data_IF_256777796575
#
_entry.id   IF_256777796575
#
_cell.length_a   1.000
_cell.length_b   1.000
_cell.length_c   1.000
_cell.angle_alpha   90.00
_cell.angle_beta   90.00
_cell.angle_gamma   90.00
#
_symmetry.space_group_name_H-M   'P 1'
#
loop_
_entity.id
_entity.type
_entity.pdbx_description
1 polymer ?
#
# COMPACT_ATOMS: atom_id res chain seq x y z
N UNK A 1 -75.28 22.81 0.43
CA UNK A 1 -74.84 21.98 -0.30
C UNK A 1 -73.02 22.22 -0.55
N UNK A 2 -72.59 20.65 -0.22
CA UNK A 2 -71.44 20.59 0.24
C UNK A 2 -70.43 20.37 -0.86
N UNK A 3 -69.07 21.08 -1.21
CA UNK A 3 -68.34 20.76 -2.33
C UNK A 3 -67.27 19.42 -1.83
N UNK A 4 -68.04 18.45 -2.43
CA UNK A 4 -67.03 17.24 -2.62
C UNK A 4 -66.91 15.97 -3.46
N UNK A 5 -66.48 17.19 -4.86
CA UNK A 5 -66.08 16.41 -6.46
C UNK A 5 -64.53 16.89 -5.71
N UNK A 6 -63.58 17.75 -4.80
CA UNK A 6 -62.17 18.34 -5.82
C UNK A 6 -61.97 17.24 -4.80
N UNK A 7 -61.12 16.77 -3.81
CA UNK A 7 -60.68 15.93 -2.79
C UNK A 7 -60.66 14.60 -3.41
N UNK A 8 -61.25 13.84 -4.27
CA UNK A 8 -60.98 12.28 -5.30
C UNK A 8 -59.83 12.68 -6.11
N UNK A 9 -59.81 13.72 -6.76
CA UNK A 9 -58.71 13.97 -7.86
C UNK A 9 -57.37 13.67 -7.13
N UNK A 10 -57.09 14.42 -5.58
CA UNK A 10 -55.84 14.45 -5.71
C UNK A 10 -55.39 12.84 -4.62
N UNK A 11 -56.25 11.79 -4.87
CA UNK A 11 -55.89 10.27 -4.06
C UNK A 11 -55.90 9.37 -5.23
N UNK A 12 -55.92 10.05 -6.68
CA UNK A 12 -55.09 9.07 -7.56
C UNK A 12 -53.39 8.89 -7.54
N UNK A 13 -52.74 8.50 -6.52
CA UNK A 13 -51.57 7.83 -6.46
C UNK A 13 -50.56 8.90 -7.39
N UNK A 14 -50.00 9.93 -6.49
CA UNK A 14 -48.89 10.06 -7.01
C UNK A 14 -47.77 9.09 -6.03
N UNK A 15 -48.27 7.30 -6.27
CA UNK A 15 -46.95 6.48 -6.38
C UNK A 15 -46.13 6.42 -7.39
N UNK A 16 -45.72 8.07 -7.25
CA UNK A 16 -43.91 7.77 -7.51
C UNK A 16 -43.37 6.89 -6.90
N UNK A 17 -43.55 5.06 -6.91
CA UNK A 17 -42.41 4.46 -6.96
C UNK A 17 -41.32 4.84 -7.16
N UNK A 18 -40.86 5.81 -6.84
CA UNK A 18 -39.32 6.11 -7.38
C UNK A 18 -38.57 4.58 -6.62
N UNK A 19 -38.70 3.91 -8.04
CA UNK A 19 -37.84 2.51 -7.78
C UNK A 19 -36.91 3.76 -7.84
N UNK A 20 -35.88 3.06 -6.38
CA UNK A 20 -34.48 3.78 -6.71
C UNK A 20 -33.83 2.25 -6.94
N UNK A 21 -34.07 2.71 -8.22
CA UNK A 21 -33.21 1.53 -9.23
C UNK A 21 -31.88 1.49 -8.50
N UNK A 22 -31.74 0.45 -7.49
CA UNK A 22 -30.53 0.27 -7.09
C UNK A 22 -29.24 -0.28 -7.57
N UNK A 23 -29.25 0.02 -8.55
CA UNK A 23 -28.24 0.25 -10.04
C UNK A 23 -27.17 0.47 -9.39
N UNK A 24 -26.41 -0.69 -8.71
CA UNK A 24 -25.09 -1.04 -8.46
C UNK A 24 -24.14 -0.29 -8.87
N UNK A 25 -23.79 0.20 -8.90
CA UNK A 25 -23.07 1.69 -10.02
C UNK A 25 -21.34 0.64 -9.61
N UNK A 26 -21.39 0.23 -11.33
CA UNK A 26 -19.92 -0.68 -10.78
C UNK A 26 -18.71 0.25 -11.28
N UNK A 27 -17.50 0.42 -10.21
CA UNK A 27 -16.26 0.86 -10.26
C UNK A 27 -15.06 0.07 -10.46
N UNK A 28 -14.22 0.62 -10.99
CA UNK A 28 -12.63 0.20 -10.90
C UNK A 28 -12.11 1.33 -10.13
N UNK A 29 -11.37 -0.67 -9.37
CA UNK A 29 -10.45 -0.05 -8.25
C UNK A 29 -9.35 -0.58 -8.51
N UNK A 30 -8.16 0.77 -8.41
CA UNK A 30 -6.63 -0.36 -8.47
C UNK A 30 -6.22 0.38 -7.01
N UNK A 31 -4.97 -0.61 -6.62
CA UNK A 31 -4.06 -0.57 -5.51
C UNK A 31 -3.98 1.15 -4.82
N UNK A 32 -4.61 1.78 -3.75
CA UNK A 32 -4.07 2.86 -3.41
C UNK A 32 -2.34 3.68 -3.24
N UNK A 33 -2.14 4.26 -3.64
CA UNK A 33 -0.77 4.66 -3.56
C UNK A 33 -0.19 4.12 -4.64
N UNK A 34 1.70 4.12 -4.44
CA UNK A 34 2.81 3.60 -5.45
C UNK A 34 3.24 2.23 -4.99
N UNK A 35 2.81 1.55 -6.36
CA UNK A 35 3.54 0.30 -5.96
C UNK A 35 5.19 0.53 -6.56
N UNK A 36 6.22 -0.10 -5.16
CA UNK A 36 7.25 -0.30 -6.25
C UNK A 36 8.21 -1.34 -6.28
N UNK A 37 8.97 -1.57 -7.28
CA UNK A 37 9.54 -2.62 -7.73
C UNK A 37 11.03 -2.08 -7.71
N UNK A 38 11.58 -3.42 -8.20
CA UNK A 38 13.07 -2.96 -8.57
C UNK A 38 13.29 -3.80 -10.10
N UNK A 39 14.49 -2.80 -10.78
CA UNK A 39 14.99 -3.52 -12.17
C UNK A 39 15.02 -5.12 -12.12
N UNK A 40 14.53 -5.50 -13.23
CA UNK A 40 14.55 -7.08 -13.67
C UNK A 40 13.04 -7.56 -12.78
N UNK A 41 12.88 -7.01 -11.36
CA UNK A 41 11.25 -7.67 -10.79
C UNK A 41 10.47 -7.72 -11.36
N UNK A 42 9.49 -8.92 -11.67
CA UNK A 42 7.63 -8.80 -12.04
C UNK A 42 7.20 -8.23 -11.18
N UNK A 43 6.13 -7.32 -11.73
CA UNK A 43 5.12 -6.42 -10.69
C UNK A 43 3.75 -7.09 -11.04
N UNK A 44 2.96 -6.84 -10.15
CA UNK A 44 1.44 -6.96 -10.59
C UNK A 44 0.59 -5.55 -9.99
N UNK A 45 -0.11 -4.84 -10.68
CA UNK A 45 -0.49 -3.51 -10.72
C UNK A 45 -2.27 -4.38 -10.62
N UNK A 46 -2.22 -4.75 -9.12
CA UNK A 46 -3.73 -4.78 -8.74
C UNK A 46 -4.99 -3.83 -8.98
N UNK A 47 -5.82 -4.31 -10.13
CA UNK A 47 -6.86 -3.74 -9.97
C UNK A 47 -8.07 -4.68 -10.52
N UNK A 48 -8.93 -4.18 -9.85
CA UNK A 48 -10.57 -4.81 -9.65
C UNK A 48 -12.03 -3.94 -10.14
N UNK A 49 -12.69 -4.66 -10.80
CA UNK A 49 -14.34 -4.27 -10.72
C UNK A 49 -15.17 -4.75 -9.06
N UNK A 50 -15.53 -3.81 -8.82
CA UNK A 50 -16.26 -3.14 -7.53
C UNK A 50 -17.75 -2.84 -7.87
N UNK A 51 -19.20 -3.86 -7.41
CA UNK A 51 -18.92 -4.97 -6.56
C UNK A 51 -17.55 -6.23 -7.98
N UNK A 52 -17.03 -7.02 -7.26
CA UNK A 52 -17.20 -7.98 -8.42
C UNK A 52 -18.03 -8.64 -9.20
N UNK A 53 -17.70 -8.87 -10.43
CA UNK A 53 -18.29 -9.09 -11.43
C UNK A 53 -17.76 -9.47 -12.79
N UNK A 54 -18.25 -10.23 -13.22
CA UNK A 54 -17.34 -10.81 -14.55
C UNK A 54 -17.28 -9.91 -15.77
N UNK A 55 -15.88 -10.45 -15.66
CA UNK A 55 -14.98 -9.01 -16.79
C UNK A 55 -14.53 -9.59 -17.74
N UNK A 56 -14.76 -11.10 -18.30
CA UNK A 56 -14.31 -12.05 -18.72
C UNK A 56 -14.58 -11.51 -20.45
N UNK A 57 -15.80 -10.98 -20.26
CA UNK A 57 -16.58 -10.25 -22.23
C UNK A 57 -16.21 -8.98 -22.16
N UNK A 58 -15.39 -8.04 -21.04
CA UNK A 58 -15.25 -6.97 -20.94
C UNK A 58 -14.21 -6.40 -21.77
N UNK A 59 -13.86 -5.34 -22.50
CA UNK A 59 -12.86 -4.65 -23.09
C UNK A 59 -11.66 -3.92 -22.26
N UNK A 60 -10.30 -4.41 -21.52
CA UNK A 60 -9.71 -3.61 -20.66
C UNK A 60 -8.67 -2.99 -21.34
N UNK A 61 -8.21 -2.07 -20.87
CA UNK A 61 -6.68 -1.08 -21.93
C UNK A 61 -6.25 -1.04 -20.56
N UNK A 62 -5.11 -1.29 -20.80
CA UNK A 62 -4.11 -0.39 -19.87
C UNK A 62 -3.15 0.39 -20.32
N UNK A 63 -3.02 1.53 -20.14
CA UNK A 63 -2.19 3.33 -20.47
C UNK A 63 -0.93 3.16 -19.55
N UNK A 64 0.10 3.32 -20.07
CA UNK A 64 0.94 4.49 -19.03
C UNK A 64 1.48 5.77 -20.01
N UNK A 65 1.41 7.18 -19.69
CA UNK A 65 1.63 8.02 -20.22
C UNK A 65 1.35 7.87 -21.44
N UNK A 66 -0.12 7.71 -21.63
CA UNK A 66 -0.58 7.74 -23.00
C UNK A 66 -0.38 6.92 -24.18
N UNK A 67 0.95 5.75 -23.49
CA UNK A 67 0.67 4.21 -24.01
C UNK A 67 0.11 3.07 -23.86
N UNK A 68 -0.10 2.01 -25.07
CA UNK A 68 -0.93 1.35 -24.83
C UNK A 68 0.10 0.28 -23.93
N UNK A 69 -0.18 0.17 -22.91
CA UNK A 69 0.23 -1.28 -22.11
C UNK A 69 0.11 -2.28 -22.94
N UNK A 70 -1.06 -2.91 -22.27
CA UNK A 70 -1.99 -4.16 -22.57
C UNK A 70 -3.20 -3.74 -22.95
N UNK A 71 -3.96 -4.34 -24.00
CA UNK A 71 -5.13 -4.20 -24.44
C UNK A 71 -5.84 -5.65 -24.69
N UNK A 72 -6.99 -5.94 -23.57
CA UNK A 72 -7.64 -7.32 -23.69
C UNK A 72 -9.27 -6.91 -24.12
N UNK A 73 -9.48 -7.70 -25.58
CA UNK A 73 -10.59 -7.11 -26.08
C UNK A 73 -11.16 -9.15 -26.94
N UNK A 74 -12.57 -9.32 -26.97
CA UNK A 74 -13.15 -10.04 -27.84
C UNK A 74 -12.65 -11.62 -27.09
N UNK A 75 -12.68 -10.91 -25.87
CA UNK A 75 -12.10 -12.57 -25.14
C UNK A 75 -10.54 -13.04 -24.70
N UNK A 76 -10.09 -11.94 -25.19
CA UNK A 76 -8.47 -12.44 -25.81
C UNK A 76 -7.54 -11.31 -25.75
N UNK A 77 -6.49 -11.61 -25.40
CA UNK A 77 -5.17 -10.65 -25.30
C UNK A 77 -5.14 -10.08 -26.85
N UNK A 78 -4.70 -8.63 -27.17
CA UNK A 78 -4.44 -8.16 -28.41
C UNK A 78 -3.00 -7.60 -28.48
N UNK A 79 -2.09 -8.03 -28.83
CA UNK A 79 -0.69 -7.84 -28.60
C UNK A 79 -0.54 -6.53 -29.67
N UNK A 80 -1.30 -6.53 -30.99
CA UNK A 80 -1.29 -5.64 -31.95
C UNK A 80 -1.59 -4.07 -32.00
N UNK A 81 -2.15 -4.11 -30.65
CA UNK A 81 -2.59 -2.77 -30.13
C UNK A 81 -2.16 -2.09 -28.96
N UNK A 82 -0.88 -3.20 -29.08
CA UNK A 82 0.03 -2.96 -27.63
C UNK A 82 1.18 -1.97 -28.21
N UNK A 83 1.98 -1.33 -27.51
CA UNK A 83 3.32 -0.53 -27.61
C UNK A 83 3.99 -2.19 -27.69
N UNK A 84 5.20 -1.89 -28.71
CA UNK A 84 6.06 -2.64 -29.13
C UNK A 84 6.96 -3.24 -27.24
N UNK A 85 7.50 -1.72 -26.88
CA UNK A 85 8.24 -2.02 -25.31
C UNK A 85 7.50 -2.77 -24.34
N UNK A 86 6.21 -2.81 -24.66
CA UNK A 86 5.15 -3.65 -23.34
C UNK A 86 4.74 -4.91 -24.20
N UNK A 87 4.78 -5.64 -25.42
CA UNK A 87 4.99 -6.50 -26.07
C UNK A 87 5.40 -8.09 -25.09
N UNK A 88 4.68 -9.14 -24.97
CA UNK A 88 5.58 -10.38 -24.25
C UNK A 88 5.62 -10.18 -23.17
N UNK A 89 6.21 -9.05 -22.35
CA UNK A 89 5.86 -8.30 -20.77
C UNK A 89 4.51 -8.12 -19.87
N UNK A 90 3.41 -7.89 -20.72
CA UNK A 90 2.51 -7.74 -19.85
C UNK A 90 1.30 -8.95 -20.08
N UNK A 91 0.60 -8.95 -18.92
CA UNK A 91 -0.59 -10.04 -19.23
C UNK A 91 -1.75 -9.59 -18.24
N UNK A 92 -3.28 -9.92 -18.46
CA UNK A 92 -4.12 -10.26 -17.46
C UNK A 92 -4.34 -11.22 -16.80
N UNK A 93 -4.69 -11.68 -15.68
CA UNK A 93 -5.15 -12.95 -14.78
C UNK A 93 -6.23 -13.53 -15.29
N UNK A 94 -6.32 -14.05 -16.53
CA UNK A 94 -7.48 -14.48 -16.77
C UNK A 94 -8.47 -15.60 -16.34
N UNK A 95 -7.79 -16.72 -15.07
CA UNK A 95 -8.14 -17.06 -14.65
C UNK A 95 -9.54 -16.88 -13.59
N UNK A 96 -9.16 -15.56 -13.56
CA UNK A 96 -9.92 -14.46 -12.10
C UNK A 96 -10.30 -13.41 -12.50
N UNK A 97 -10.28 -13.59 -14.27
CA UNK A 97 -11.74 -12.57 -14.82
C UNK A 97 -12.77 -12.53 -14.79
N UNK A 98 -13.47 -13.70 -14.53
CA UNK A 98 -14.69 -14.10 -13.54
C UNK A 98 -15.27 -13.27 -12.99
N UNK A 99 -14.41 -13.12 -11.95
CA UNK A 99 -14.24 -12.76 -10.65
C UNK A 99 -13.57 -10.63 -10.21
N UNK A 100 -13.72 -10.69 -11.70
CA UNK A 100 -13.65 -8.79 -11.61
C UNK A 100 -12.09 -8.69 -11.33
N UNK A 101 -11.19 -9.35 -11.52
CA UNK A 101 -9.90 -9.36 -11.45
C UNK A 101 -9.25 -8.67 -12.76
N UNK A 102 -8.93 -7.46 -12.79
CA UNK A 102 -8.36 -6.88 -14.04
C UNK A 102 -6.82 -6.52 -14.17
N UNK A 103 -6.13 -6.56 -12.95
CA UNK A 103 -4.83 -6.93 -12.23
C UNK A 103 -4.32 -6.96 -13.64
N UNK A 104 -2.98 -6.31 -13.75
CA UNK A 104 -1.97 -5.89 -15.18
C UNK A 104 -0.71 -7.08 -14.00
N UNK A 105 0.08 -8.28 -14.58
CA UNK A 105 1.13 -8.51 -14.29
C UNK A 105 2.06 -7.68 -15.34
N UNK A 106 3.30 -7.37 -15.51
CA UNK A 106 3.95 -6.46 -16.50
C UNK A 106 5.39 -6.96 -15.43
N UNK A 107 6.37 -7.88 -16.45
CA UNK A 107 7.35 -8.78 -16.04
C UNK A 107 8.72 -7.78 -16.87
N UNK A 108 9.92 -8.36 -15.77
CA UNK A 108 11.45 -7.97 -16.16
C UNK A 108 10.85 -6.32 -16.43
N UNK A 109 10.94 -5.47 -14.88
CA UNK A 109 10.53 -4.31 -15.20
C UNK A 109 12.06 -3.62 -15.19
N UNK A 110 12.13 -2.53 -15.71
CA UNK A 110 13.06 -1.40 -16.33
C UNK A 110 12.54 -0.07 -15.39
N UNK A 111 13.62 0.69 -15.58
CA UNK A 111 13.30 2.09 -15.07
C UNK A 111 11.78 2.96 -16.26
N UNK A 112 12.25 3.24 -17.58
CA UNK A 112 11.78 3.57 -18.38
C UNK A 112 9.92 2.74 -18.10
N UNK A 113 9.73 1.85 -17.50
CA UNK A 113 8.24 1.42 -16.93
C UNK A 113 8.14 2.67 -15.34
N UNK A 114 8.53 3.25 -15.31
CA UNK A 114 8.20 4.23 -14.01
C UNK A 114 7.12 4.92 -14.82
N UNK A 115 5.59 5.10 -13.83
CA UNK A 115 4.59 6.15 -14.35
C UNK A 115 3.21 5.84 -13.69
N UNK A 116 2.41 6.46 -14.55
CA UNK A 116 0.96 6.52 -13.86
C UNK A 116 0.31 5.40 -15.18
N UNK A 117 -0.30 4.51 -14.42
CA UNK A 117 -1.01 3.19 -15.27
C UNK A 117 -2.34 3.17 -14.64
N UNK A 118 -2.98 3.74 -16.09
CA UNK A 118 -4.44 3.81 -16.17
C UNK A 118 -5.29 2.47 -16.67
N UNK A 119 -5.89 1.67 -15.93
CA UNK A 119 -6.47 0.54 -16.10
C UNK A 119 -8.09 1.33 -16.96
N UNK A 120 -8.77 1.40 -17.78
CA UNK A 120 -9.93 1.36 -18.45
C UNK A 120 -10.84 0.66 -18.70
N UNK A 121 -11.89 -0.13 -18.32
CA UNK A 121 -13.12 -0.65 -18.77
C UNK A 121 -14.00 0.10 -19.89
N UNK A 122 -13.41 -0.60 -21.04
CA UNK A 122 -14.48 0.49 -22.28
C UNK A 122 -16.51 0.41 -22.14
N UNK A 123 -16.59 -0.96 -21.76
CA UNK A 123 -17.92 -1.31 -21.66
C UNK A 123 -18.76 -0.25 -20.67
N UNK A 124 -17.95 -0.63 -19.59
CA UNK A 124 -18.88 -0.03 -18.21
C UNK A 124 -17.98 1.68 -18.07
N UNK A 125 -17.13 2.31 -18.92
CA UNK A 125 -16.58 3.99 -19.51
C UNK A 125 -16.42 3.96 -17.61
N UNK A 126 -15.44 2.91 -16.99
CA UNK A 126 -14.45 3.29 -15.51
C UNK A 126 -13.25 3.10 -15.81
N UNK A 127 -12.47 4.16 -14.85
CA UNK A 127 -11.11 4.16 -14.92
C UNK A 127 -10.43 4.19 -13.44
N UNK A 128 -9.51 3.76 -13.22
CA UNK A 128 -9.13 3.79 -12.25
C UNK A 128 -7.15 3.98 -12.81
N UNK A 129 -6.37 4.71 -11.51
CA UNK A 129 -5.04 4.56 -12.11
C UNK A 129 -3.89 4.62 -10.84
N UNK A 130 -2.80 3.92 -11.03
CA UNK A 130 -2.15 3.00 -10.19
C UNK A 130 -0.90 3.83 -10.48
N UNK A 131 0.62 3.92 -9.64
CA UNK A 131 1.47 4.77 -9.88
C UNK A 131 2.66 3.36 -9.74
N UNK A 132 3.04 3.19 -10.66
CA UNK A 132 4.30 2.43 -10.78
C UNK A 132 6.15 3.03 -10.15
N UNK A 133 6.54 3.34 -9.29
CA UNK A 133 7.67 3.49 -8.94
C UNK A 133 8.81 2.47 -9.12
N UNK A 134 9.77 2.75 -9.62
CA UNK A 134 11.23 1.67 -9.45
C UNK A 134 12.33 2.41 -9.22
N UNK A 135 12.76 1.35 -7.98
CA UNK A 135 13.97 1.68 -6.98
C UNK A 135 15.38 1.25 -8.01
N UNK A 136 16.64 2.15 -7.87
CA UNK A 136 17.47 2.50 -8.33
C UNK A 136 18.44 0.91 -8.15
N UNK A 137 18.55 0.61 -6.87
CA UNK A 137 19.28 -0.83 -5.76
C UNK A 137 18.53 -1.38 -5.24
N UNK A 138 18.68 -2.47 -5.13
CA UNK A 138 18.16 -3.67 -3.86
C UNK A 138 19.02 -3.23 -2.24
N UNK A 139 18.71 -3.63 -1.73
CA UNK A 139 18.95 -3.57 -0.41
C UNK A 139 20.94 -3.88 -0.99
N UNK A 140 21.39 -2.75 -0.61
CA UNK A 140 23.42 -2.75 -0.90
C UNK A 140 23.58 -3.68 0.28
N UNK A 141 23.80 -4.47 0.09
CA UNK A 141 24.60 -5.60 1.06
C UNK A 141 26.04 -5.24 1.37
N UNK A 142 25.71 -3.77 2.19
CA UNK A 142 26.88 -3.10 2.59
C UNK A 142 27.95 -3.88 2.54
N UNK A 143 29.30 -3.97 1.62
CA UNK A 143 30.59 -4.21 1.66
C UNK A 143 31.17 -3.23 2.52
N UNK A 144 30.65 -3.79 4.05
CA UNK A 144 31.65 -3.29 4.92
C UNK A 144 33.11 -3.57 4.44
N UNK A 145 34.19 -2.39 4.70
CA UNK A 145 35.61 -2.50 4.19
C UNK A 145 36.05 -4.03 5.71
N UNK A 146 36.43 -4.71 4.43
CA UNK A 146 37.45 -5.91 5.99
C UNK A 146 38.60 -5.14 6.32
N UNK A 147 38.43 -4.97 7.58
CA UNK A 147 39.43 -4.15 8.37
C UNK A 147 40.51 -5.35 8.31
N UNK A 148 41.51 -5.29 7.14
CA UNK A 148 42.47 -6.06 7.57
C UNK A 148 43.35 -5.42 8.84
N UNK A 149 43.47 -5.80 10.12
CA UNK A 149 43.96 -6.01 11.35
C UNK A 149 45.60 -6.25 11.35
N UNK A 150 46.17 -5.26 10.86
CA UNK A 150 47.81 -5.31 11.55
C UNK A 150 47.78 -4.94 12.78
N UNK A 151 48.72 -7.13 13.41
CA UNK A 151 48.72 -7.72 14.30
C UNK A 151 50.14 -6.54 15.07
N UNK A 152 50.11 -5.48 16.15
CA UNK A 152 51.32 -5.03 16.47
C UNK A 152 51.23 -5.70 18.07
N UNK A 153 52.23 -6.84 17.74
CA UNK A 153 53.16 -7.12 18.54
C UNK A 153 53.88 -6.25 19.75
N UNK A 154 52.86 -6.32 20.65
CA UNK A 154 53.31 -4.86 21.95
C UNK A 154 54.19 -5.56 23.34
N UNK A 155 55.65 -5.33 23.07
CA UNK A 155 56.45 -5.92 23.69
C UNK A 155 56.34 -5.09 25.67
N UNK A 156 55.59 -6.08 26.45
CA UNK A 156 55.43 -5.09 27.89
C UNK A 156 57.08 -5.04 28.43
N UNK A 157 57.37 -3.94 28.60
CA UNK A 157 58.83 -3.93 29.65
C UNK A 157 57.88 -3.71 31.03
N UNK A 158 59.38 -4.61 32.01
CA UNK A 158 58.89 -5.02 33.32
C UNK A 158 59.31 -3.93 34.11
N UNK A 159 58.66 -3.07 34.82
CA UNK A 159 58.38 -2.33 35.31
C UNK A 159 57.71 -1.92 37.15
N UNK A 160 58.37 -2.28 37.70
CA UNK A 160 57.77 -2.64 39.25
C UNK A 160 57.86 -0.99 39.95
N UNK A 161 56.79 -0.49 40.40
CA UNK A 161 56.72 0.83 41.14
C UNK A 161 55.08 0.62 41.67
N UNK A 162 54.78 0.33 42.88
CA UNK A 162 53.97 1.03 44.20
C UNK A 162 53.96 2.33 44.02
N UNK A 163 52.29 2.44 44.24
CA UNK A 163 51.50 3.75 44.66
C UNK A 163 50.24 4.00 45.14
N UNK A 164 50.08 3.89 45.93
CA UNK A 164 48.63 4.03 46.61
C UNK A 164 48.21 5.27 46.69
N UNK A 165 47.04 5.41 46.53
CA UNK A 165 45.90 6.51 47.02
C UNK A 165 45.91 7.71 46.40
N UNK A 166 44.93 8.05 45.57
CA UNK A 166 44.39 9.22 45.72
C UNK A 166 42.93 9.59 44.46
N UNK A 167 42.60 8.30 44.14
CA UNK A 167 41.35 8.39 42.60
C UNK A 167 39.95 7.91 43.31
N UNK A 168 39.70 7.95 45.05
CA UNK A 168 38.61 7.43 45.26
C UNK A 168 37.50 8.52 46.44
N UNK A 169 38.08 9.97 46.30
CA UNK A 169 37.11 10.66 46.50
C UNK A 169 36.39 11.63 45.39
N UNK A 170 36.82 11.32 44.48
CA UNK A 170 36.62 12.41 42.72
C UNK A 170 35.53 11.32 42.51
N UNK A 171 35.25 9.93 42.65
CA UNK A 171 34.31 9.44 41.71
C UNK A 171 33.08 9.36 42.33
N UNK A 172 33.40 9.31 44.24
CA UNK A 172 31.59 9.42 44.69
C UNK A 172 30.96 10.78 44.28
N UNK A 173 31.91 11.36 44.12
CA UNK A 173 30.75 13.02 44.25
C UNK A 173 30.46 13.24 42.97
N UNK A 174 31.27 12.61 41.85
CA UNK A 174 30.52 12.44 40.28
C UNK A 174 29.25 11.38 40.56
N UNK A 175 28.95 10.35 40.97
CA UNK A 175 27.83 9.76 40.89
C UNK A 175 27.13 10.27 41.67
N UNK A 176 26.99 11.21 42.82
CA UNK A 176 26.04 11.94 43.32
C UNK A 176 25.32 12.84 42.44
N UNK A 177 26.41 13.41 41.27
CA UNK A 177 25.86 14.63 40.49
C UNK A 177 24.98 13.94 39.20
N UNK A 178 25.05 12.54 39.31
CA UNK A 178 24.35 11.85 37.83
C UNK A 178 22.71 11.50 38.22
N UNK A 179 22.60 11.38 39.45
CA UNK A 179 21.21 10.70 40.12
C UNK A 179 20.12 11.18 39.80
N UNK A 180 20.07 12.48 39.59
CA UNK A 180 18.97 13.55 39.54
C UNK A 180 19.23 14.23 38.12
N UNK A 181 18.64 13.03 37.07
CA UNK A 181 17.58 13.13 36.16
C UNK A 181 16.47 11.93 35.26
N UNK A 182 15.64 11.97 35.70
CA UNK A 182 14.52 11.37 34.77
C UNK A 182 14.28 10.14 35.20
N UNK A 183 13.16 9.40 35.63
CA UNK A 183 12.55 8.21 35.48
C UNK A 183 11.10 8.90 35.02
N UNK A 184 10.16 9.55 33.79
CA UNK A 184 8.83 9.28 33.89
C UNK A 184 8.08 8.27 34.42
N UNK A 185 7.48 7.74 34.98
CA UNK A 185 6.33 7.05 35.34
C UNK A 185 5.51 7.08 33.83
N UNK A 186 4.61 6.13 33.76
CA UNK A 186 3.61 5.32 33.25
C UNK A 186 2.55 5.08 34.81
N UNK A 187 1.42 5.88 34.91
CA UNK A 187 0.05 5.84 35.89
C UNK A 187 -1.29 5.13 35.60
N UNK A 188 -0.88 3.60 36.01
CA UNK A 188 -2.05 2.57 36.06
C UNK A 188 -3.22 3.41 36.81
N UNK A 189 -4.22 4.06 36.20
CA UNK A 189 -5.58 4.04 37.40
C UNK A 189 -6.04 2.86 37.67
N UNK A 190 -6.13 2.34 38.60
CA UNK A 190 -7.08 1.10 39.04
C UNK A 190 -8.07 2.01 39.61
N UNK A 191 -9.41 2.27 39.45
CA UNK A 191 -10.41 2.64 39.67
C UNK A 191 -11.32 1.47 40.35
N UNK A 192 -11.04 1.00 41.60
CA UNK A 192 -12.33 -0.07 42.19
C UNK A 192 -13.29 0.85 43.41
N UNK A 193 -14.35 1.53 43.09
CA UNK A 193 -15.56 1.88 43.66
C UNK A 193 -16.96 0.54 43.83
N UNK A 194 -16.72 -0.23 44.90
CA UNK A 194 -17.64 -0.44 46.21
C UNK A 194 -19.09 -0.82 45.69
N UNK A 195 -19.23 -2.09 46.47
CA UNK A 195 -20.05 -2.83 46.40
C UNK A 195 -20.90 -2.58 47.52
N UNK A 196 -21.72 -2.05 48.21
CA UNK A 196 -22.43 -2.24 49.66
C UNK A 196 -24.24 -1.37 49.00
N UNK A 197 -24.91 -2.07 49.45
CA UNK A 197 -25.29 -2.97 50.21
C UNK A 197 -27.06 -2.38 50.61
N UNK A 198 -28.16 -3.12 51.11
CA UNK A 198 -29.34 -3.12 51.32
C UNK A 198 -30.43 -3.90 50.86
N UNK A 199 -30.79 -4.76 51.80
CA UNK A 199 -32.17 -5.55 52.01
C UNK A 199 -33.24 -5.86 50.87
#
# INVERSE_FOLDING_TARGET
MGNLGLTWVLSTLAVCISAAENTRESKVICSHGAVRAKVGQDVTLLCQLQPPSDATALTVEWTCNSTNVHVYRNMNDDPDSQNEKFKHRTSLFRHNMSRGNISLKLTNVTYSDAGNYTCFVVNLRKKATVTLAVDQYGPTTSMAPVVTGAEKNFHVPLAIGIGIGFAAGVLLSYFIRRGNKCISTPRQKRTQKAKHGGK
#
